data_IF_176427628887
#
_entry.id   IF_176427628887
#
_cell.length_a   1.000
_cell.length_b   1.000
_cell.length_c   1.000
_cell.angle_alpha   90.00
_cell.angle_beta   90.00
_cell.angle_gamma   90.00
#
_symmetry.space_group_name_H-M   'P 1'
#
loop_
_entity.id
_entity.type
_entity.pdbx_description
1 polymer ?
#
# COMPACT_ATOMS: atom_id res chain seq x y z
N UNK A 1 -19.01 -22.81 9.46
CA UNK A 1 -19.24 -22.88 7.30
C UNK A 1 -19.70 -22.70 6.77
N UNK A 2 -21.07 -23.04 6.99
CA UNK A 2 -22.08 -22.23 6.10
C UNK A 2 -22.23 -20.71 6.08
N UNK A 3 -21.71 -20.23 6.89
CA UNK A 3 -22.17 -18.54 7.35
C UNK A 3 -21.39 -18.05 5.99
N UNK A 4 -20.24 -18.26 5.68
CA UNK A 4 -18.95 -18.16 5.06
C UNK A 4 -19.39 -17.88 3.59
N UNK A 5 -20.22 -18.58 3.04
CA UNK A 5 -20.44 -18.35 1.70
C UNK A 5 -21.42 -17.60 1.55
N UNK A 6 -22.43 -17.09 2.12
CA UNK A 6 -23.72 -15.74 2.61
C UNK A 6 -22.42 -14.78 2.76
N UNK A 7 -21.59 -14.56 3.47
CA UNK A 7 -20.51 -13.47 3.59
C UNK A 7 -20.37 -13.24 2.53
N UNK A 8 -19.34 -13.73 1.56
CA UNK A 8 -18.34 -13.91 0.64
C UNK A 8 -19.55 -13.37 -0.48
N UNK A 9 -21.07 -13.76 -0.74
CA UNK A 9 -22.10 -13.98 -1.49
C UNK A 9 -22.64 -12.28 -1.37
N UNK A 10 -23.08 -11.46 -0.19
CA UNK A 10 -22.70 -10.11 -0.03
C UNK A 10 -21.85 -9.56 -0.20
N UNK A 11 -20.46 -10.03 0.50
CA UNK A 11 -19.24 -8.76 -0.33
C UNK A 11 -19.61 -8.94 -1.49
N UNK A 12 -19.44 -10.06 -2.52
CA UNK A 12 -18.94 -9.83 -4.03
C UNK A 12 -20.50 -9.00 -4.40
N UNK A 13 -21.47 -9.20 -4.28
CA UNK A 13 -22.61 -8.66 -4.92
C UNK A 13 -22.43 -7.08 -4.79
N UNK A 14 -22.55 -7.02 -2.97
CA UNK A 14 -22.25 -5.41 -2.66
C UNK A 14 -21.19 -4.62 -3.26
N UNK A 15 -20.06 -5.11 -3.13
CA UNK A 15 -18.93 -4.39 -4.03
C UNK A 15 -18.77 -4.28 -5.34
N UNK A 16 -19.85 -5.30 -6.36
CA UNK A 16 -20.21 -5.05 -7.86
C UNK A 16 -21.33 -3.72 -7.88
N UNK A 17 -22.55 -3.87 -6.90
CA UNK A 17 -23.40 -2.87 -6.99
C UNK A 17 -22.91 -1.45 -6.59
N UNK A 18 -21.98 -1.40 -5.57
CA UNK A 18 -21.37 0.23 -5.12
C UNK A 18 -20.05 0.31 -5.93
N UNK A 19 -18.99 -0.75 -6.67
CA UNK A 19 -18.69 -0.39 -7.42
C UNK A 19 -18.97 0.09 -9.25
N UNK A 20 -20.21 -0.47 -9.78
CA UNK A 20 -21.02 0.42 -10.60
C UNK A 20 -21.65 1.39 -10.17
N UNK A 21 -21.79 1.91 -9.47
CA UNK A 21 -22.85 2.83 -8.73
C UNK A 21 -21.40 4.30 -8.89
N UNK A 22 -20.54 3.65 -8.25
CA UNK A 22 -19.23 4.81 -8.34
C UNK A 22 -18.64 5.57 -9.72
N UNK A 23 -19.11 4.02 -10.50
CA UNK A 23 -18.77 4.58 -11.96
C UNK A 23 -19.60 5.38 -12.50
N UNK A 24 -20.90 4.89 -12.15
CA UNK A 24 -22.18 5.79 -12.63
C UNK A 24 -21.56 7.53 -11.88
N UNK A 25 -21.77 7.44 -10.75
CA UNK A 25 -21.09 9.17 -10.08
C UNK A 25 -19.76 9.38 -11.16
N UNK A 26 -18.79 8.81 -11.69
CA UNK A 26 -17.33 9.15 -12.41
C UNK A 26 -16.44 8.86 -11.02
N UNK A 27 -16.79 8.07 -10.53
CA UNK A 27 -15.80 7.76 -9.16
C UNK A 27 -15.18 6.84 -9.32
N UNK A 28 -13.75 6.31 -9.49
CA UNK A 28 -13.59 5.01 -9.46
C UNK A 28 -13.87 3.79 -8.54
N UNK A 29 -14.17 2.34 -9.06
CA UNK A 29 -14.49 1.73 -8.63
C UNK A 29 -13.95 1.25 -7.18
N UNK A 30 -13.26 1.14 -6.75
CA UNK A 30 -12.46 0.52 -5.42
C UNK A 30 -13.28 1.35 -4.55
N UNK A 31 -13.35 2.69 -4.46
CA UNK A 31 -14.49 4.09 -3.85
C UNK A 31 -15.64 3.31 -3.60
N UNK A 32 -16.64 2.78 -4.46
CA UNK A 32 -17.52 1.71 -4.41
C UNK A 32 -17.50 0.83 -4.05
N UNK A 33 -16.30 0.15 -3.60
CA UNK A 33 -16.16 -1.58 -3.08
C UNK A 33 -15.75 -1.32 -1.81
N UNK A 34 -15.08 0.09 -1.47
CA UNK A 34 -14.70 0.64 0.20
C UNK A 34 -15.86 0.91 0.66
N UNK A 35 -16.99 1.55 0.26
CA UNK A 35 -17.73 2.00 1.09
C UNK A 35 -18.91 0.93 1.04
N UNK A 36 -18.69 0.43 0.03
CA UNK A 36 -19.62 -1.29 0.30
C UNK A 36 -19.22 -1.98 1.70
N UNK A 37 -18.24 -2.23 1.96
CA UNK A 37 -17.88 -2.84 2.97
C UNK A 37 -18.23 -1.71 4.20
N UNK A 38 -17.88 -0.07 4.52
CA UNK A 38 -18.78 0.35 5.36
C UNK A 38 -20.14 0.37 5.42
N UNK A 39 -20.82 -0.37 4.76
CA UNK A 39 -22.67 -0.28 4.89
C UNK A 39 -22.59 -1.67 5.09
N UNK A 40 -22.22 -2.74 4.84
CA UNK A 40 -22.25 -3.88 5.25
C UNK A 40 -22.33 -4.18 6.48
N UNK A 41 -21.08 -3.96 6.92
CA UNK A 41 -19.36 -3.85 8.16
C UNK A 41 -20.69 -2.91 9.21
N UNK A 42 -19.56 -3.49 10.56
CA UNK A 42 -20.07 -3.13 11.87
C UNK A 42 -20.53 -1.69 11.85
N UNK A 43 -20.08 -0.62 11.12
CA UNK A 43 -20.24 0.65 10.82
C UNK A 43 -21.56 1.02 10.89
N UNK A 44 -22.62 0.59 10.19
CA UNK A 44 -24.00 0.67 9.98
C UNK A 44 -24.68 -0.32 9.75
N UNK A 45 -24.96 -1.71 8.75
CA UNK A 45 -26.18 -2.69 8.94
C UNK A 45 -25.30 -3.82 9.72
N UNK A 46 -24.08 -4.16 9.94
CA UNK A 46 -23.45 -5.10 10.68
C UNK A 46 -24.02 -6.58 9.73
N UNK A 47 -24.11 -6.63 9.01
CA UNK A 47 -24.20 -7.97 7.92
C UNK A 47 -23.31 -8.81 8.07
N UNK A 48 -22.14 -8.36 7.76
CA UNK A 48 -21.14 -8.69 7.60
C UNK A 48 -19.82 -8.44 8.41
N UNK A 49 -19.19 -9.50 9.70
CA UNK A 49 -18.15 -9.17 9.94
C UNK A 49 -16.71 -9.99 9.72
N UNK A 50 -15.72 -9.01 9.80
CA UNK A 50 -14.25 -9.38 9.18
C UNK A 50 -13.97 -10.82 10.29
N UNK A 51 -13.67 -11.50 9.29
CA UNK A 51 -13.32 -12.87 10.25
C UNK A 51 -11.99 -13.83 9.73
N UNK A 52 -11.20 -14.57 10.14
CA UNK A 52 -9.79 -15.29 9.56
C UNK A 52 -10.01 -15.41 7.77
N UNK A 53 -11.06 -15.97 7.83
CA UNK A 53 -11.12 -16.72 6.74
C UNK A 53 -11.41 -15.87 5.44
N UNK A 54 -12.23 -14.12 5.75
CA UNK A 54 -12.59 -13.14 4.49
C UNK A 54 -11.12 -12.54 4.93
N UNK A 55 -9.82 -12.43 6.03
CA UNK A 55 -9.15 -11.56 5.93
C UNK A 55 -8.01 -12.52 5.24
N UNK A 56 -7.74 -13.93 5.12
CA UNK A 56 -6.84 -15.10 4.29
C UNK A 56 -7.13 -14.29 2.74
N UNK A 57 -8.59 -14.28 2.41
CA UNK A 57 -8.94 -13.99 1.22
C UNK A 57 -9.08 -12.52 0.45
N UNK A 58 -9.29 -11.51 1.22
CA UNK A 58 -8.61 -10.33 1.34
C UNK A 58 -6.76 -10.12 1.20
N UNK A 59 -6.48 -10.83 1.75
CA UNK A 59 -4.62 -11.15 1.54
C UNK A 59 -4.30 -11.57 0.36
N UNK A 60 -4.59 -12.53 0.19
CA UNK A 60 -4.42 -13.06 -1.46
C UNK A 60 -4.77 -12.18 -2.68
N UNK A 61 -5.76 -11.37 -2.35
CA UNK A 61 -6.28 -10.05 -3.24
C UNK A 61 -4.82 -9.53 -3.63
N UNK A 62 -4.23 -8.63 -2.15
CA UNK A 62 -4.25 -7.86 -2.67
C UNK A 62 -2.40 -7.94 -3.04
N UNK A 63 -2.00 -9.44 -2.62
CA UNK A 63 -0.95 -9.86 -3.27
C UNK A 63 -1.28 -10.32 -4.67
N UNK A 64 -1.96 -10.58 -4.66
CA UNK A 64 -2.48 -11.03 -6.88
C UNK A 64 -2.02 -9.63 -7.46
N UNK A 65 -3.17 -8.49 -6.87
CA UNK A 65 -2.97 -7.06 -7.43
C UNK A 65 -1.04 -6.75 -7.24
N UNK A 66 -0.58 -7.17 -6.49
CA UNK A 66 0.81 -6.89 -6.27
C UNK A 66 1.80 -7.31 -7.38
N UNK A 67 1.50 -8.66 -7.77
CA UNK A 67 2.24 -9.11 -8.44
C UNK A 67 1.66 -9.18 -10.07
N UNK A 68 0.45 -8.98 -10.38
CA UNK A 68 0.10 -8.77 -11.75
C UNK A 68 0.64 -7.02 -11.95
N UNK A 69 0.87 -6.55 -10.92
CA UNK A 69 1.58 -5.10 -11.11
C UNK A 69 2.98 -5.17 -11.60
N UNK A 70 3.32 -6.26 -10.83
CA UNK A 70 4.79 -6.37 -10.74
C UNK A 70 5.41 -7.33 -12.29
N UNK A 71 4.29 -7.80 -13.23
CA UNK A 71 4.13 -8.42 -14.23
C UNK A 71 4.63 -7.32 -15.50
N UNK A 72 3.08 -6.10 -15.00
CA UNK A 72 3.00 -5.44 -15.91
C UNK A 72 3.97 -4.37 -15.82
N UNK A 73 5.19 -4.22 -14.91
CA UNK A 73 6.02 -2.90 -14.66
C UNK A 73 7.08 -3.54 -16.29
N UNK A 74 7.43 -1.94 -16.48
CA UNK A 74 8.62 -1.61 -17.87
C UNK A 74 9.28 -1.76 -16.81
N UNK A 75 10.38 -2.79 -16.52
CA UNK A 75 11.38 -2.61 -16.43
C UNK A 75 12.39 -1.61 -16.33
N UNK A 76 12.65 -1.06 -18.07
CA UNK A 76 13.60 -0.22 -18.40
C UNK A 76 12.88 0.94 -17.68
N UNK A 77 11.93 1.69 -16.96
CA UNK A 77 11.22 2.74 -16.78
C UNK A 77 11.40 2.52 -14.64
N UNK A 78 11.06 1.60 -14.67
CA UNK A 78 11.49 1.59 -13.06
C UNK A 78 12.88 1.68 -12.78
N UNK A 79 13.84 1.20 -13.65
CA UNK A 79 15.08 1.69 -13.04
C UNK A 79 15.49 3.21 -13.28
N UNK A 80 15.07 3.55 -14.38
CA UNK A 80 14.91 5.23 -13.93
C UNK A 80 14.48 5.81 -13.54
N UNK A 81 12.83 5.49 -13.22
CA UNK A 81 12.71 5.99 -11.91
C UNK A 81 13.09 5.22 -10.24
N UNK A 82 14.30 4.89 -10.43
CA UNK A 82 14.43 3.99 -9.18
C UNK A 82 15.07 5.25 -7.69
N UNK A 83 16.12 6.13 -9.05
CA UNK A 83 16.33 7.58 -8.00
C UNK A 83 16.17 8.02 -7.59
N UNK A 84 14.76 8.72 -8.24
CA UNK A 84 13.65 9.47 -7.84
C UNK A 84 13.07 8.79 -6.81
N UNK A 85 12.28 7.60 -7.22
CA UNK A 85 11.41 7.21 -6.26
C UNK A 85 11.93 7.26 -4.78
N UNK A 86 13.33 6.94 -4.60
CA UNK A 86 14.44 6.58 -3.92
C UNK A 86 13.90 8.17 -2.76
N UNK A 87 14.44 9.49 -3.45
CA UNK A 87 13.98 10.46 -2.82
C UNK A 87 12.99 10.83 -2.33
N UNK A 88 11.76 10.96 -3.39
CA UNK A 88 10.05 10.71 -3.11
C UNK A 88 9.59 9.66 -1.47
N UNK A 89 10.18 8.84 -1.89
CA UNK A 89 10.18 7.84 -0.71
C UNK A 89 10.48 8.14 0.57
N UNK A 90 11.98 8.70 0.55
CA UNK A 90 12.45 9.01 2.48
C UNK A 90 12.35 10.40 2.36
N UNK A 91 12.08 11.31 1.64
CA UNK A 91 10.94 12.57 2.26
C UNK A 91 9.57 12.05 2.68
N UNK A 92 9.28 11.73 1.79
CA UNK A 92 7.76 11.22 2.10
C UNK A 92 7.60 10.21 3.43
N UNK A 93 8.76 9.77 3.92
CA UNK A 93 8.52 9.03 5.47
C UNK A 93 9.11 10.20 6.51
N UNK A 94 9.64 11.35 5.91
CA UNK A 94 10.14 12.07 7.32
C UNK A 94 9.32 12.96 7.02
N UNK A 95 8.31 13.51 6.51
CA UNK A 95 7.97 14.62 6.67
C UNK A 95 6.65 14.26 7.67
N UNK A 96 5.79 13.41 6.99
CA UNK A 96 5.19 12.97 8.17
C UNK A 96 5.45 12.22 9.33
N UNK A 97 6.07 12.07 9.21
CA UNK A 97 6.75 11.67 10.92
C UNK A 97 7.04 12.22 11.53
N UNK A 98 7.79 13.81 11.29
CA UNK A 98 7.81 14.83 11.68
C UNK A 98 6.51 15.57 12.24
N UNK A 99 5.84 15.89 11.00
CA UNK A 99 4.24 15.93 11.05
C UNK A 99 3.18 15.85 12.42
N UNK A 100 2.87 14.48 12.59
CA UNK A 100 2.47 13.26 13.68
C UNK A 100 3.33 13.41 14.40
N UNK A 101 5.00 13.77 14.93
CA UNK A 101 5.41 14.04 16.17
C UNK A 101 5.36 15.56 16.72
N UNK A 102 4.81 16.76 15.88
CA UNK A 102 4.53 17.75 15.75
C UNK A 102 3.15 17.96 16.45
N UNK A 103 2.23 17.53 15.64
CA UNK A 103 0.86 17.10 15.91
C UNK A 103 0.86 16.57 17.24
N UNK A 104 1.26 15.74 18.01
CA UNK A 104 1.37 14.12 19.46
C UNK A 104 1.82 15.86 20.35
N UNK A 105 2.46 16.34 19.87
CA UNK A 105 3.50 17.19 21.02
C UNK A 105 2.19 18.79 21.14
N UNK A 106 1.79 19.14 20.67
CA UNK A 106 0.55 20.36 20.19
C UNK A 106 -0.25 20.18 21.36
N UNK A 107 -1.13 18.69 21.19
CA UNK A 107 -1.93 18.51 21.88
C UNK A 107 -1.47 18.00 23.00
N UNK A 108 -0.91 17.30 23.52
CA UNK A 108 0.01 16.12 24.94
C UNK A 108 1.46 17.45 25.52
N UNK A 109 1.51 17.90 24.98
CA UNK A 109 2.92 19.21 25.31
C UNK A 109 4.39 18.36 24.98
N UNK A 110 5.65 19.58 24.61
CA UNK A 110 6.76 19.23 24.45
C UNK A 110 7.47 18.80 25.12
N UNK A 111 7.85 16.89 24.98
CA UNK A 111 8.44 16.32 25.68
C UNK A 111 10.06 16.34 25.54
N UNK A 112 11.09 15.99 26.28
CA UNK A 112 12.55 15.86 26.45
C UNK A 112 13.20 14.73 25.39
N UNK A 113 13.82 14.56 24.79
CA UNK A 113 14.40 13.62 24.14
C UNK A 113 15.22 12.30 24.93
N UNK A 114 13.97 11.26 24.22
CA UNK A 114 14.16 9.81 24.75
C UNK A 114 13.29 9.73 26.21
N UNK A 115 12.28 10.65 26.29
CA UNK A 115 11.31 10.69 27.47
C UNK A 115 10.42 9.44 26.62
N UNK A 116 9.60 8.59 27.61
CA UNK A 116 8.28 7.32 26.83
C UNK A 116 7.43 8.96 26.15
N UNK A 117 6.63 9.76 26.54
CA UNK A 117 6.16 10.83 25.97
C UNK A 117 6.87 11.15 24.33
N UNK A 118 8.40 11.29 24.10
CA UNK A 118 8.79 11.56 23.10
C UNK A 118 8.63 10.27 22.20
N UNK A 119 8.61 9.05 22.83
CA UNK A 119 9.12 8.10 21.81
C UNK A 119 7.02 8.13 21.48
N UNK A 120 6.18 7.90 22.04
CA UNK A 120 4.50 7.78 22.18
C UNK A 120 4.20 9.32 20.47
N UNK A 121 5.03 10.30 20.80
CA UNK A 121 4.74 11.71 20.04
C UNK A 121 5.47 10.75 18.46
N UNK A 122 6.71 10.84 18.65
CA UNK A 122 7.55 9.68 17.08
C UNK A 122 6.53 8.71 16.69
N UNK A 123 6.39 7.82 17.59
CA UNK A 123 5.57 6.80 16.72
C UNK A 123 4.06 6.95 16.45
N UNK A 124 3.26 7.85 16.87
CA UNK A 124 1.76 8.50 16.19
C UNK A 124 2.88 9.23 14.97
N UNK A 125 4.00 9.86 14.55
CA UNK A 125 4.10 9.90 13.21
C UNK A 125 5.16 9.07 12.26
N UNK A 126 5.14 7.92 13.20
CA UNK A 126 5.36 6.34 12.23
C UNK A 126 4.15 5.55 11.44
N UNK A 127 3.04 5.71 12.31
CA UNK A 127 1.98 5.22 12.10
C UNK A 127 1.20 6.13 10.77
N UNK A 128 1.60 7.56 10.51
CA UNK A 128 1.39 8.52 9.53
C UNK A 128 2.51 8.61 8.36
N UNK A 129 3.69 7.59 8.61
CA UNK A 129 4.14 7.33 7.39
C UNK A 129 3.86 6.36 6.49
N UNK A 130 3.44 5.53 6.54
CA UNK A 130 3.04 4.16 5.77
C UNK A 130 1.72 4.84 5.36
N UNK A 131 1.98 3.93 4.00
CA UNK A 131 1.74 4.04 2.61
C UNK A 131 0.94 2.80 1.95
N UNK A 132 -0.67 3.36 1.63
CA UNK A 132 -1.40 1.90 0.56
C UNK A 132 -0.85 1.94 -0.81
N UNK A 133 0.47 0.86 -1.04
CA UNK A 133 0.13 0.65 -2.25
C UNK A 133 -0.68 0.20 -3.43
N UNK A 134 -1.72 -0.73 -2.67
CA UNK A 134 -2.63 -1.72 -3.37
C UNK A 134 -3.85 -0.25 -4.23
N UNK A 135 -4.50 0.33 -3.03
CA UNK A 135 -5.08 0.96 -3.50
C UNK A 135 -4.78 2.07 -4.47
N UNK A 136 -3.70 2.65 -4.17
CA UNK A 136 -3.08 3.60 -5.27
C UNK A 136 -2.17 3.16 -6.99
N UNK A 137 -2.17 1.51 -6.59
CA UNK A 137 -2.27 0.66 -7.89
C UNK A 137 -4.03 0.22 -9.00
N UNK A 138 -4.41 -0.32 -7.91
CA UNK A 138 -5.74 -0.75 -8.64
C UNK A 138 -6.13 1.15 -8.89
N UNK A 139 -6.22 2.14 -8.71
CA UNK A 139 -6.93 3.08 -9.21
C UNK A 139 -5.96 3.89 -10.40
N UNK A 140 -4.59 3.78 -10.51
CA UNK A 140 -3.92 3.87 -11.33
C UNK A 140 -4.20 3.62 -12.61
N UNK A 141 -4.36 1.92 -12.37
CA UNK A 141 -4.75 0.44 -12.90
C UNK A 141 -6.13 1.27 -13.56
N UNK A 142 -7.18 1.42 -12.80
CA UNK A 142 -8.29 1.80 -13.83
C UNK A 142 -8.74 3.39 -14.51
N UNK A 143 -7.44 4.37 -13.62
CA UNK A 143 -7.18 5.77 -14.67
C UNK A 143 -6.35 5.48 -16.09
N UNK A 144 -5.88 4.08 -16.26
CA UNK A 144 -4.80 3.70 -17.71
C UNK A 144 -3.66 4.34 -17.13
N UNK A 145 -3.17 4.71 -16.27
CA UNK A 145 -2.24 5.69 -15.81
C UNK A 145 -0.84 4.57 -14.96
N UNK A 146 -1.10 3.33 -14.66
CA UNK A 146 -0.42 2.64 -14.07
C UNK A 146 1.26 2.46 -15.13
N UNK A 147 1.09 2.21 -16.29
CA UNK A 147 2.08 2.11 -16.70
C UNK A 147 3.16 2.85 -17.20
N UNK A 148 2.66 3.99 -17.60
CA UNK A 148 3.32 5.46 -17.87
C UNK A 148 4.76 5.60 -16.32
N UNK A 149 5.67 6.88 -16.78
CA UNK A 149 6.36 6.83 -16.12
C UNK A 149 6.26 7.28 -14.74
N UNK A 150 4.85 8.34 -14.72
CA UNK A 150 4.60 8.88 -13.87
C UNK A 150 4.20 7.80 -12.95
N UNK A 151 3.18 7.13 -13.33
CA UNK A 151 2.79 5.60 -12.51
C UNK A 151 3.51 4.98 -11.94
N UNK A 152 4.53 4.46 -12.81
CA UNK A 152 5.27 3.84 -12.46
C UNK A 152 6.52 4.31 -11.32
N UNK A 153 6.81 5.61 -11.74
CA UNK A 153 7.22 6.42 -10.18
C UNK A 153 6.71 6.29 -9.05
N UNK A 154 5.28 6.46 -8.94
CA UNK A 154 4.49 6.42 -7.63
C UNK A 154 4.28 4.77 -7.04
N UNK A 155 4.35 4.06 -7.69
CA UNK A 155 4.20 2.64 -7.74
C UNK A 155 5.73 2.67 -6.95
N UNK A 156 6.52 2.69 -7.52
CA UNK A 156 8.50 2.45 -7.34
C UNK A 156 8.19 3.36 -5.78
N UNK A 157 8.01 4.29 -5.70
CA UNK A 157 8.38 5.16 -4.83
C UNK A 157 7.26 4.53 -3.32
N UNK A 158 6.28 4.05 -3.21
CA UNK A 158 5.56 3.31 -2.49
C UNK A 158 6.30 2.00 -1.76
N UNK A 159 6.68 1.32 -2.96
CA UNK A 159 7.32 0.12 -2.51
C UNK A 159 8.53 0.04 -1.28
N UNK A 160 9.33 1.15 -1.98
CA UNK A 160 10.52 2.00 -1.19
C UNK A 160 10.42 2.39 0.03
N UNK A 161 9.27 3.37 0.01
CA UNK A 161 8.19 3.33 1.39
C UNK A 161 7.76 2.87 2.21
N UNK A 162 7.56 1.82 1.94
CA UNK A 162 7.09 0.18 2.62
C UNK A 162 8.17 -0.11 2.98
N UNK A 163 9.61 -0.09 2.56
CA UNK A 163 11.14 -0.80 3.44
C UNK A 163 11.44 0.52 4.13
N UNK A 164 10.98 1.38 4.06
CA UNK A 164 11.59 2.53 4.80
C UNK A 164 11.40 2.65 6.05
N UNK A 165 9.86 2.44 5.98
CA UNK A 165 8.56 2.35 6.94
C UNK A 165 9.28 1.47 8.17
N UNK A 166 9.09 0.01 7.77
CA UNK A 166 9.17 -1.02 8.72
C UNK A 166 11.13 -0.31 9.23
N UNK A 167 11.86 0.20 8.44
CA UNK A 167 13.06 0.61 9.13
C UNK A 167 12.50 1.57 10.36
N UNK A 168 11.82 2.69 10.20
CA UNK A 168 11.56 3.41 10.98
C UNK A 168 10.78 3.18 12.20
N UNK A 169 9.84 2.11 12.01
CA UNK A 169 9.38 1.16 13.17
C UNK A 169 9.76 0.44 14.01
N UNK A 170 11.16 -0.06 13.42
CA UNK A 170 11.80 -1.21 14.14
C UNK A 170 12.79 -0.10 15.14
N UNK A 171 13.55 0.79 14.40
CA UNK A 171 14.38 1.69 15.15
C UNK A 171 13.04 2.97 16.25
N UNK A 172 12.46 2.88 16.14
CA UNK A 172 11.23 3.59 17.30
C UNK A 172 10.85 2.85 17.95
N UNK A 173 10.89 1.52 17.81
CA UNK A 173 10.13 0.01 19.03
C UNK A 173 11.40 -0.23 19.36
N UNK A 174 12.66 0.09 19.11
CA UNK A 174 14.16 -0.66 19.37
C UNK A 174 14.85 0.69 20.52
N UNK A 175 14.32 1.31 20.34
CA UNK A 175 14.51 2.80 20.98
C UNK A 175 13.90 3.12 22.50
N UNK A 176 12.37 2.56 22.34
CA UNK A 176 11.36 2.87 23.09
C UNK A 176 11.49 1.75 24.15
N UNK A 177 12.19 0.55 23.99
CA UNK A 177 11.61 -0.73 24.69
C UNK A 177 13.27 -0.98 24.92
N UNK A 178 14.58 0.02 24.97
CA UNK A 178 15.85 -0.57 25.39
C UNK A 178 16.19 -1.44 24.95
N UNK A 179 15.92 -2.35 24.29
CA UNK A 179 16.44 -3.82 23.93
C UNK A 179 16.19 -3.75 21.95
N UNK A 180 17.12 -2.88 21.80
CA UNK A 180 17.03 -3.11 20.07
C UNK A 180 17.84 -3.93 19.75
N UNK A 181 17.35 -4.87 18.68
CA UNK A 181 17.78 -5.47 16.87
C UNK A 181 18.07 -4.17 16.64
N UNK A 182 19.44 -3.78 16.49
CA UNK A 182 19.92 -2.37 15.97
C UNK A 182 19.75 -2.42 14.59
N UNK A 183 19.92 -1.02 14.50
CA UNK A 183 19.33 -0.88 12.74
C UNK A 183 19.85 -1.30 11.66
N UNK A 184 21.13 -1.67 12.10
CA UNK A 184 21.97 -2.31 11.32
C UNK A 184 21.57 -3.60 10.92
N UNK A 185 20.67 -4.55 11.97
CA UNK A 185 20.36 -5.86 11.60
C UNK A 185 19.16 -6.14 10.88
N UNK A 186 18.20 -4.77 10.87
CA UNK A 186 16.76 -4.45 10.03
C UNK A 186 17.56 -4.15 8.22
N UNK A 187 18.44 -3.54 8.51
CA UNK A 187 19.46 -3.39 7.07
C UNK A 187 19.80 -4.35 6.32
N UNK A 188 20.42 -4.95 7.42
CA UNK A 188 21.54 -6.12 6.84
C UNK A 188 20.16 -7.27 6.62
N UNK A 189 19.07 -7.62 6.91
CA UNK A 189 18.09 -8.18 6.51
C UNK A 189 17.76 -7.95 5.45
N UNK A 190 17.22 -6.82 5.35
CA UNK A 190 16.52 -6.05 4.16
C UNK A 190 17.12 -6.29 3.18
N UNK A 191 18.45 -6.25 3.60
CA UNK A 191 19.74 -6.09 1.62
C UNK A 191 19.60 -7.55 1.42
N UNK A 192 20.21 -8.14 2.48
CA UNK A 192 19.85 -9.82 2.32
C UNK A 192 18.04 -10.44 1.64
N UNK A 193 17.34 -9.63 2.08
CA UNK A 193 16.20 -9.84 1.25
C UNK A 193 16.62 -10.13 -0.48
N UNK A 194 16.57 -8.69 -0.75
CA UNK A 194 16.96 -8.10 -2.14
C UNK A 194 17.72 -9.19 -2.81
N UNK A 195 18.92 -9.45 -2.06
CA UNK A 195 20.07 -10.42 -2.47
C UNK A 195 19.61 -11.64 -3.16
N UNK A 196 18.77 -12.35 -2.02
CA UNK A 196 18.37 -13.57 -1.92
C UNK A 196 16.93 -13.55 -3.05
N UNK A 197 15.98 -12.24 -3.30
CA UNK A 197 15.13 -12.31 -4.32
C UNK A 197 15.84 -12.49 -5.55
N UNK A 198 16.91 -11.50 -5.83
CA UNK A 198 17.54 -11.57 -7.06
C UNK A 198 18.35 -12.63 -7.42
N UNK A 199 18.49 -13.16 -6.62
CA UNK A 199 19.58 -14.73 -6.99
C UNK A 199 18.35 -15.96 -6.94
N UNK A 200 17.08 -16.08 -6.13
CA UNK A 200 16.00 -17.11 -6.67
C UNK A 200 15.26 -16.57 -8.05
N UNK A 201 14.91 -15.52 -7.74
CA UNK A 201 14.61 -14.70 -9.07
C UNK A 201 15.25 -15.07 -10.39
N UNK A 202 16.74 -14.69 -10.15
CA UNK A 202 17.33 -15.30 -11.45
C UNK A 202 17.33 -16.60 -12.09
N UNK A 203 17.40 -17.63 -10.92
CA UNK A 203 17.07 -19.21 -11.30
C UNK A 203 15.52 -19.40 -11.60
N UNK A 204 14.62 -18.89 -10.87
CA UNK A 204 13.23 -19.29 -11.42
C UNK A 204 13.10 -18.68 -12.89
N UNK A 205 13.46 -17.32 -13.41
CA UNK A 205 13.16 -16.39 -14.23
C UNK A 205 14.21 -17.73 -15.60
N UNK A 206 15.29 -18.04 -15.41
CA UNK A 206 16.09 -19.42 -16.05
C UNK A 206 15.16 -20.17 -16.47
N UNK A 207 14.70 -21.21 -15.34
CA UNK A 207 13.99 -22.23 -15.97
C UNK A 207 12.22 -21.79 -16.50
N UNK A 208 11.47 -20.86 -16.01
CA UNK A 208 10.94 -20.23 -16.84
C UNK A 208 11.01 -19.66 -17.89
N UNK A 209 12.22 -19.20 -18.81
CA UNK A 209 12.30 -18.56 -19.67
C UNK A 209 12.35 -20.36 -20.49
N UNK A 210 13.17 -20.90 -20.51
CA UNK A 210 13.04 -22.30 -21.03
C UNK A 210 11.87 -23.39 -21.37
N UNK A 211 11.23 -23.03 -20.07
CA UNK A 211 9.36 -23.72 -20.09
C UNK A 211 8.67 -22.93 -20.99
N UNK A 212 8.91 -21.59 -21.15
CA UNK A 212 7.63 -20.66 -22.17
C UNK A 212 8.53 -20.84 -23.42
N UNK A 213 9.99 -20.78 -24.01
CA UNK A 213 10.46 -21.20 -25.37
C UNK A 213 9.41 -22.55 -25.89
N UNK A 214 9.54 -23.58 -24.82
CA UNK A 214 9.24 -25.40 -25.18
C UNK A 214 7.50 -25.12 -25.64
N UNK A 215 6.65 -24.32 -24.71
CA UNK A 215 5.35 -24.74 -24.87
C UNK A 215 4.59 -23.00 -24.34
N UNK A 216 4.47 -22.29 -24.65
CA UNK A 216 4.23 -21.05 -24.98
C UNK A 216 2.65 -21.04 -25.11
N UNK A 217 2.64 -19.99 -23.95
CA UNK A 217 0.52 -19.72 -23.62
C UNK A 217 -0.02 -21.18 -22.69
N UNK A 218 0.58 -21.55 -22.29
CA UNK A 218 0.20 -23.18 -21.52
C UNK A 218 -0.20 -21.93 -20.23
N UNK A 219 -1.54 -23.03 -19.24
CA UNK A 219 -1.89 -23.18 -17.77
C UNK A 219 -0.64 -23.18 -17.08
N UNK A 220 0.45 -23.82 -17.34
CA UNK A 220 1.86 -24.51 -16.60
C UNK A 220 2.33 -23.40 -16.26
N UNK A 221 2.68 -22.41 -17.13
CA UNK A 221 3.43 -21.25 -16.78
C UNK A 221 2.75 -20.47 -15.77
N UNK A 222 1.42 -20.37 -15.87
CA UNK A 222 0.33 -19.52 -14.91
C UNK A 222 0.52 -20.08 -13.51
N UNK A 223 0.51 -21.19 -13.48
CA UNK A 223 0.72 -21.91 -11.97
C UNK A 223 1.84 -21.97 -11.58
N UNK A 224 3.08 -22.53 -12.38
CA UNK A 224 4.20 -22.09 -11.91
C UNK A 224 4.56 -20.47 -11.45
N UNK A 225 3.92 -19.57 -12.24
CA UNK A 225 4.22 -18.20 -11.77
C UNK A 225 3.49 -17.45 -10.53
N UNK A 226 2.15 -18.28 -10.22
CA UNK A 226 1.53 -18.48 -9.18
C UNK A 226 2.01 -19.09 -7.59
N UNK A 227 2.86 -19.78 -7.78
CA UNK A 227 3.50 -20.77 -6.69
C UNK A 227 4.64 -19.95 -6.70
N UNK A 228 5.27 -19.18 -7.30
CA UNK A 228 6.70 -18.47 -7.30
C UNK A 228 6.50 -17.45 -6.78
N UNK A 229 5.04 -16.68 -6.58
CA UNK A 229 4.41 -15.51 -6.11
C UNK A 229 4.34 -15.81 -5.13
N UNK A 230 3.63 -16.61 -4.33
CA UNK A 230 3.05 -16.77 -2.71
C UNK A 230 4.22 -17.42 -2.41
N UNK A 231 5.42 -17.77 -3.14
CA UNK A 231 6.43 -18.59 -2.37
C UNK A 231 7.44 -17.05 -1.52
N UNK A 232 7.19 -16.29 -2.91
CA UNK A 232 8.18 -14.83 -2.49
C UNK A 232 7.43 -13.95 -1.84
N UNK A 233 6.49 -14.21 -1.28
CA UNK A 233 5.55 -13.47 -0.48
C UNK A 233 5.60 -14.20 1.10
N UNK A 234 5.62 -15.16 0.92
CA UNK A 234 6.39 -16.07 2.36
C UNK A 234 7.20 -15.93 2.90
N UNK A 235 8.70 -16.01 1.61
CA UNK A 235 9.48 -15.76 2.05
C UNK A 235 10.28 -14.05 2.40
N UNK A 236 9.51 -13.50 2.05
CA UNK A 236 9.47 -11.95 2.35
C UNK A 236 9.11 -11.65 3.32
N UNK A 237 8.04 -12.29 4.09
CA UNK A 237 7.35 -12.13 5.54
C UNK A 237 7.91 -12.60 6.46
N UNK A 238 8.07 -13.89 5.58
CA UNK A 238 8.17 -15.49 7.19
C UNK A 238 9.76 -14.71 7.64
N UNK A 239 10.85 -14.93 6.46
CA UNK A 239 12.50 -14.66 7.14
C UNK A 239 13.19 -13.34 7.02
N UNK A 240 12.33 -12.60 6.46
CA UNK A 240 12.65 -11.53 6.07
C UNK A 240 12.24 -9.87 6.77
N UNK A 241 10.60 -10.10 7.48
CA UNK A 241 10.05 -9.25 8.09
C UNK A 241 9.36 -8.43 7.31
N UNK A 242 9.82 -8.55 5.83
CA UNK A 242 8.90 -7.73 4.91
C UNK A 242 7.65 -8.04 4.52
N UNK A 243 6.81 -6.50 4.16
CA UNK A 243 5.36 -7.13 3.84
C UNK A 243 5.33 -8.32 2.79
N UNK A 244 4.18 -8.74 2.63
CA UNK A 244 4.05 -10.05 1.59
C UNK A 244 3.92 -9.67 0.21
N UNK A 245 3.32 -8.55 0.20
CA UNK A 245 2.83 -7.76 -0.95
C UNK A 245 4.38 -7.15 -1.82
N UNK A 246 5.19 -6.96 -0.72
CA UNK A 246 6.49 -6.49 -1.74
C UNK A 246 7.59 -7.80 -2.74
N UNK A 247 7.14 -9.00 -1.47
CA UNK A 247 7.99 -10.48 -2.30
C UNK A 247 6.81 -10.64 -3.51
N UNK A 248 5.41 -10.52 -3.74
CA UNK A 248 4.75 -10.40 -4.73
C UNK A 248 5.14 -9.36 -5.43
N UNK A 249 5.09 -8.63 -5.48
CA UNK A 249 5.17 -7.39 -6.85
C UNK A 249 7.08 -7.59 -7.07
N UNK A 250 8.24 -8.18 -6.51
CA UNK A 250 9.37 -8.68 -6.86
C UNK A 250 9.18 -10.29 -7.78
N UNK A 251 8.45 -11.02 -7.49
CA UNK A 251 8.43 -11.96 -8.13
C UNK A 251 7.67 -11.59 -9.46
N UNK A 252 6.50 -10.70 -9.51
CA UNK A 252 6.44 -10.13 -10.86
C UNK A 252 7.22 -9.76 -11.66
N UNK A 253 7.98 -8.72 -11.15
CA UNK A 253 9.00 -8.37 -11.73
C UNK A 253 10.30 -9.13 -12.21
N UNK A 254 10.65 -9.91 -11.70
CA UNK A 254 11.30 -10.76 -12.45
C UNK A 254 10.61 -11.97 -13.48
N UNK A 255 9.47 -12.16 -13.71
CA UNK A 255 9.27 -12.25 -14.84
C UNK A 255 8.37 -11.24 -16.02
N UNK A 256 8.36 -10.46 -15.70
CA UNK A 256 7.98 -9.34 -16.35
C UNK A 256 8.66 -9.15 -17.78
N UNK A 257 9.48 -9.89 -17.94
CA UNK A 257 10.50 -10.25 -19.17
C UNK A 257 10.13 -11.50 -20.11
N UNK A 258 9.66 -12.16 -19.28
CA UNK A 258 9.02 -13.30 -20.32
C UNK A 258 8.29 -13.02 -21.35
N UNK A 259 7.99 -13.70 -22.40
CA UNK A 259 6.93 -13.47 -23.37
C UNK A 259 5.90 -13.77 -23.02
N UNK A 260 5.41 -14.49 -22.09
CA UNK A 260 4.17 -14.99 -21.62
C UNK A 260 4.03 -14.21 -20.47
N UNK A 261 4.45 -13.49 -20.30
CA UNK A 261 3.97 -12.05 -18.83
C UNK A 261 2.88 -11.46 -19.20
N UNK A 262 2.30 -11.08 -20.09
CA UNK A 262 1.26 -10.50 -20.39
C UNK A 262 -0.10 -11.35 -20.47
N UNK A 263 -0.14 -12.78 -20.61
CA UNK A 263 -0.20 -13.95 -20.74
C UNK A 263 -0.95 -14.49 -19.52
N UNK A 264 -0.08 -14.04 -18.35
CA UNK A 264 0.39 -14.27 -17.03
C UNK A 264 -0.58 -13.27 -16.05
N UNK A 265 -0.13 -12.43 -16.94
CA UNK A 265 -1.31 -10.87 -16.26
C UNK A 265 -2.31 -11.10 -16.00
N UNK A 266 -2.76 -10.87 -17.62
CA UNK A 266 -4.44 -11.42 -17.49
C UNK A 266 -4.66 -12.36 -16.83
N UNK A 267 -4.68 -13.63 -16.96
CA UNK A 267 -5.23 -14.95 -15.88
C UNK A 267 -5.36 -14.16 -14.65
N UNK A 268 -4.20 -14.01 -13.75
CA UNK A 268 -4.19 -13.49 -12.59
C UNK A 268 -5.21 -12.30 -12.42
N UNK A 269 -5.55 -10.94 -12.80
CA UNK A 269 -5.79 -10.27 -13.19
C UNK A 269 -7.71 -10.61 -13.41
N UNK A 270 -7.87 -11.30 -13.85
CA UNK A 270 -9.20 -11.99 -14.34
C UNK A 270 -9.48 -12.77 -12.58
N UNK A 271 -8.76 -13.50 -12.45
CA UNK A 271 -8.78 -14.14 -10.97
C UNK A 271 -9.30 -13.49 -9.78
N UNK A 272 -8.42 -12.26 -9.80
CA UNK A 272 -8.23 -11.35 -8.76
C UNK A 272 -9.54 -10.33 -9.06
N UNK A 273 -9.71 -9.93 -9.81
CA UNK A 273 -10.88 -9.16 -10.30
C UNK A 273 -12.67 -9.57 -9.74
N UNK A 274 -12.73 -10.28 -10.38
CA UNK A 274 -13.87 -11.42 -10.02
C UNK A 274 -13.87 -11.67 -8.44
N UNK A 275 -13.13 -12.33 -7.53
CA UNK A 275 -13.26 -12.92 -6.76
C UNK A 275 -12.47 -12.04 -5.63
N UNK A 276 -11.13 -11.54 -5.48
CA UNK A 276 -9.86 -11.82 -4.52
C UNK A 276 -10.13 -9.90 -3.95
N UNK A 277 -9.52 -9.46 -5.04
CA UNK A 277 -9.62 -8.18 -5.22
C UNK A 277 -11.19 -7.23 -4.05
N UNK A 278 -12.52 -7.37 -4.97
CA UNK A 278 -13.19 -7.14 -4.27
C UNK A 278 -13.81 -7.30 -2.42
N UNK A 279 -13.16 -8.36 -2.34
CA UNK A 279 -12.94 -8.86 -0.61
C UNK A 279 -12.24 -8.20 -0.31
N UNK A 280 -10.79 -7.49 -0.40
CA UNK A 280 -9.84 -6.83 -0.28
C UNK A 280 -10.41 -5.54 0.16
N UNK A 281 -10.99 -4.68 -0.91
CA UNK A 281 -11.37 -2.97 -0.68
C UNK A 281 -12.50 -3.50 0.39
N UNK A 282 -14.19 -4.14 0.14
CA UNK A 282 -14.32 -4.25 1.12
C UNK A 282 -14.38 -4.48 2.68
N UNK A 283 -13.22 -5.25 2.88
CA UNK A 283 -12.28 -5.50 4.24
C UNK A 283 -11.92 -4.19 4.56
N UNK A 284 -11.53 -3.36 3.98
CA UNK A 284 -10.81 -1.99 4.76
C UNK A 284 -12.17 -1.59 4.84
N UNK A 285 -13.82 -1.22 4.78
CA UNK A 285 -14.75 -0.66 5.38
C UNK A 285 -15.28 -1.49 6.29
N UNK A 286 -15.11 -3.48 6.08
CA UNK A 286 -15.53 -3.24 7.60
C UNK A 286 -14.56 -3.79 8.13
N UNK A 287 -13.50 -3.96 8.55
CA UNK A 287 -12.46 -3.11 9.59
C UNK A 287 -12.84 -1.70 10.62
N UNK A 288 -13.86 -1.24 9.78
CA UNK A 288 -14.19 0.15 10.17
C UNK A 288 -15.31 -0.07 11.78
N UNK A 289 -14.80 0.55 12.83
CA UNK A 289 -15.98 1.12 13.86
C UNK A 289 -15.74 1.58 14.54
N UNK A 290 -16.50 2.73 14.27
CA UNK A 290 -16.46 4.22 15.14
C UNK A 290 -17.13 4.06 16.36
N UNK A 291 -17.75 3.16 16.93
CA UNK A 291 -18.39 2.78 18.53
C UNK A 291 -17.82 3.90 19.40
N UNK A 292 -16.34 3.79 19.88
CA UNK A 292 -15.58 4.50 20.65
C UNK A 292 -15.66 6.24 20.73
N UNK A 293 -16.19 6.85 19.70
CA UNK A 293 -15.69 8.16 19.53
C UNK A 293 -16.04 9.16 20.48
N UNK A 294 -15.81 9.87 21.45
CA UNK A 294 -15.41 10.83 22.06
C UNK A 294 -14.87 12.20 21.57
N UNK A 295 -15.92 13.59 21.54
CA UNK A 295 -15.89 14.41 20.78
C UNK A 295 -14.18 15.37 20.96
N UNK A 296 -13.41 14.91 22.51
CA UNK A 296 -11.79 15.10 21.71
C UNK A 296 -11.01 14.16 21.23
N UNK A 297 -11.38 12.88 21.28
CA UNK A 297 -10.78 11.92 20.39
C UNK A 297 -11.01 12.49 18.67
N UNK A 298 -12.37 12.83 18.47
CA UNK A 298 -12.75 13.32 16.93
C UNK A 298 -11.81 14.28 16.59
N UNK A 299 -11.47 15.39 17.64
CA UNK A 299 -10.85 16.46 16.97
C UNK A 299 -9.15 15.66 17.32
N UNK A 300 -8.93 15.10 17.69
CA UNK A 300 -7.61 14.88 17.47
C UNK A 300 -7.41 13.85 15.97
N UNK A 301 -8.42 13.31 16.03
CA UNK A 301 -8.48 12.25 14.88
C UNK A 301 -8.51 13.08 13.67
N UNK A 302 -9.50 14.08 13.77
CA UNK A 302 -9.87 15.24 12.52
C UNK A 302 -8.06 15.70 11.82
N UNK A 303 -7.42 16.43 13.08
CA UNK A 303 -6.32 16.57 13.04
C UNK A 303 -5.30 15.95 12.51
N UNK A 304 -5.42 14.42 12.79
CA UNK A 304 -4.40 13.59 12.93
C UNK A 304 -4.60 13.18 11.20
N UNK A 305 -6.02 13.22 11.14
CA UNK A 305 -6.30 12.56 9.18
C UNK A 305 -5.91 13.74 8.39
N UNK A 306 -5.83 15.06 9.02
CA UNK A 306 -5.62 16.39 7.97
C UNK A 306 -4.51 16.48 7.68
N UNK A 307 -3.57 16.44 8.51
CA UNK A 307 -1.78 16.30 9.00
C UNK A 307 -0.87 14.97 8.29
N UNK A 308 -1.84 14.08 8.36
CA UNK A 308 -1.27 12.82 7.82
C UNK A 308 -1.11 13.19 6.30
N UNK A 309 -2.56 13.49 5.68
CA UNK A 309 -2.29 13.61 4.23
C UNK A 309 -1.86 14.70 3.79
N UNK A 310 -1.70 15.58 4.24
CA UNK A 310 -0.83 17.14 4.15
C UNK A 310 0.55 16.77 4.01
N UNK A 311 0.93 16.55 5.05
CA UNK A 311 2.30 16.09 4.87
C UNK A 311 3.22 15.11 3.91
N UNK A 312 1.90 14.21 3.74
CA UNK A 312 2.70 13.09 2.20
C UNK A 312 2.65 14.09 1.21
N UNK A 313 1.27 14.82 1.10
CA UNK A 313 1.10 15.54 -0.34
C UNK A 313 2.60 16.74 -0.31
N UNK A 314 2.51 17.22 0.24
CA UNK A 314 3.62 18.32 0.35
C UNK A 314 5.25 17.50 0.53
N UNK A 315 5.64 16.62 1.21
CA UNK A 315 6.43 15.83 1.13
C UNK A 315 7.21 15.74 -0.58
N UNK A 316 6.03 14.55 -1.01
CA UNK A 316 6.20 14.03 -1.85
C UNK A 316 6.29 14.10 -2.94
N UNK A 317 4.98 15.82 -2.51
CA UNK A 317 4.74 16.66 -4.20
C UNK A 317 6.10 17.29 -4.11
N UNK A 318 6.91 17.90 -3.08
CA UNK A 318 8.05 18.78 -3.08
C UNK A 318 9.07 18.19 -3.35
N UNK A 319 9.15 16.60 -3.13
CA UNK A 319 10.52 15.55 -3.63
C UNK A 319 10.56 15.52 -4.68
N UNK A 320 9.14 15.67 -5.95
CA UNK A 320 8.82 15.35 -6.62
C UNK A 320 9.31 15.88 -7.76
N UNK A 321 8.82 17.90 -7.32
CA UNK A 321 9.12 18.89 -7.82
C UNK A 321 10.56 18.99 -7.95
N UNK A 322 11.19 18.86 -6.61
CA UNK A 322 12.71 18.74 -6.90
C UNK A 322 13.55 18.14 -7.81
N UNK A 323 13.14 16.67 -8.40
CA UNK A 323 13.09 15.77 -9.06
C UNK A 323 12.65 16.33 -10.77
N UNK A 324 12.78 17.72 -10.76
CA UNK A 324 11.88 18.14 -12.01
C UNK A 324 10.66 17.66 -12.65
N UNK A 325 10.04 17.14 -12.08
CA UNK A 325 8.50 17.37 -12.34
C UNK A 325 8.18 18.66 -12.50
N UNK A 326 6.43 18.36 -13.32
CA UNK A 326 5.65 20.03 -13.28
C UNK A 326 4.97 19.61 -12.12
N UNK A 327 4.33 21.17 -11.48
CA UNK A 327 3.61 21.78 -10.31
C UNK A 327 2.38 20.13 -10.50
N UNK A 328 1.56 20.38 -11.58
CA UNK A 328 0.42 19.37 -12.00
C UNK A 328 0.83 17.83 -11.87
N UNK A 329 1.90 17.12 -12.46
CA UNK A 329 2.63 16.20 -11.88
C UNK A 329 3.43 15.58 -10.40
N UNK A 330 4.00 16.57 -9.81
CA UNK A 330 4.25 16.72 -8.51
C UNK A 330 3.00 17.11 -7.67
N UNK A 331 2.17 16.74 -7.87
CA UNK A 331 0.77 16.72 -6.90
C UNK A 331 -0.05 15.54 -7.40
N UNK A 332 0.29 15.11 -8.10
CA UNK A 332 0.01 13.78 -8.35
C UNK A 332 0.86 12.60 -7.44
N UNK A 333 1.53 12.39 -7.89
CA UNK A 333 2.83 11.86 -6.98
C UNK A 333 2.77 12.13 -5.52
N UNK A 334 2.30 13.16 -4.59
CA UNK A 334 1.98 13.90 -3.29
C UNK A 334 0.54 13.19 -2.99
N UNK A 335 -0.38 12.99 -3.98
CA UNK A 335 -1.81 12.58 -3.39
C UNK A 335 -1.85 11.40 -3.93
N UNK A 336 -0.97 10.71 -4.61
CA UNK A 336 -1.19 8.99 -5.16
C UNK A 336 0.02 8.36 -3.79
N UNK A 337 0.59 9.04 -3.37
CA UNK A 337 1.25 8.68 -1.74
C UNK A 337 0.67 9.09 -0.68
N UNK A 338 -0.19 9.39 -0.37
CA UNK A 338 -0.88 9.74 0.66
C UNK A 338 -2.35 8.64 0.87
N UNK A 339 -2.65 7.74 0.44
CA UNK A 339 -3.25 6.98 0.82
C UNK A 339 -2.74 5.94 1.94
N UNK A 340 -3.50 5.74 2.84
CA UNK A 340 -3.26 4.66 3.97
C UNK A 340 -4.39 3.30 3.87
N UNK A 341 -3.43 2.30 4.87
CA UNK A 341 -4.52 0.95 4.49
C UNK A 341 -3.55 -0.04 5.79
N UNK A 342 -3.95 -0.84 5.07
CA UNK A 342 -3.44 -2.39 6.08
C UNK A 342 -1.89 -2.25 6.85
N UNK A 343 -0.96 -1.27 6.05
CA UNK A 343 0.53 -1.21 6.69
C UNK A 343 0.02 -0.27 7.86
N UNK A 344 -0.36 0.52 7.81
CA UNK A 344 -0.93 1.47 9.33
C UNK A 344 -1.33 1.03 10.11
N UNK A 345 -2.21 -0.30 10.27
CA UNK A 345 -2.93 -0.56 10.95
C UNK A 345 -2.05 -1.52 11.47
N UNK A 346 -1.06 -2.30 10.72
CA UNK A 346 0.08 -3.23 11.25
C UNK A 346 0.85 -2.68 12.26
N UNK A 347 1.14 -1.38 11.54
CA UNK A 347 2.23 -0.46 12.69
C UNK A 347 1.36 0.05 13.86
N UNK A 348 0.10 0.42 13.91
CA UNK A 348 -0.98 0.71 15.33
C UNK A 348 -1.09 -0.42 16.12
N UNK A 349 -1.04 -1.38 15.47
CA UNK A 349 -1.43 -2.66 16.69
C UNK A 349 -0.07 -3.31 17.57
N UNK A 350 0.71 -3.07 16.31
CA UNK A 350 2.14 -3.52 16.82
C UNK A 350 2.69 -2.07 18.34
N UNK A 351 2.10 -1.39 17.85
CA UNK A 351 2.14 -0.37 19.58
C UNK A 351 1.43 -0.15 20.04
N UNK A 352 0.19 -0.66 19.99
CA UNK A 352 -0.30 -1.25 21.15
C UNK A 352 -0.09 -2.56 21.91
N UNK A 353 0.46 -3.73 21.12
CA UNK A 353 1.04 -4.92 22.10
C UNK A 353 2.02 -4.38 22.45
N UNK A 354 2.89 -3.54 22.69
CA UNK A 354 4.40 -2.97 22.94
C UNK A 354 4.44 -2.20 24.04
N UNK A 355 2.68 -1.43 24.06
CA UNK A 355 2.16 -0.58 25.32
C UNK A 355 2.79 0.95 24.45
N UNK A 356 3.29 1.12 23.47
CA UNK A 356 3.75 2.60 23.40
C UNK A 356 2.39 3.46 22.67
N UNK A 357 1.67 2.47 21.99
CA UNK A 357 0.33 3.51 21.76
C UNK A 357 -1.10 2.96 22.83
N UNK A 358 -2.15 3.94 22.94
CA UNK A 358 -3.07 3.60 23.69
C UNK A 358 -3.81 3.11 22.64
N UNK A 359 -5.14 2.16 23.42
CA UNK A 359 -6.34 2.43 22.30
C UNK A 359 -6.92 3.10 21.70
N UNK A 360 -6.95 4.21 22.46
CA UNK A 360 -8.13 5.86 21.77
C UNK A 360 -7.15 5.93 20.45
N UNK A 361 -6.03 5.90 20.44
CA UNK A 361 -5.53 6.26 18.90
C UNK A 361 -5.81 5.67 17.74
N UNK A 362 -6.00 4.37 18.03
CA UNK A 362 -6.47 3.04 17.10
C UNK A 362 -7.91 3.51 16.25
N UNK A 363 -9.04 4.39 16.54
CA UNK A 363 -9.79 4.90 16.40
C UNK A 363 -9.00 6.21 15.06
N UNK A 364 -8.66 6.56 15.80
CA UNK A 364 -7.90 7.68 14.69
C UNK A 364 -7.50 6.99 13.34
N UNK A 365 -6.51 6.02 13.36
CA UNK A 365 -5.64 5.15 12.55
C UNK A 365 -6.76 4.97 11.60
N UNK A 366 -8.32 4.09 12.15
CA UNK A 366 -8.95 3.88 10.95
C UNK A 366 -9.66 4.65 10.45
N UNK A 367 -9.81 6.30 10.59
CA UNK A 367 -10.49 7.29 10.07
C UNK A 367 -9.75 7.54 9.23
N UNK A 368 -8.65 7.77 9.16
CA UNK A 368 -7.03 8.08 8.44
C UNK A 368 -6.87 7.11 7.24
N UNK A 369 -7.48 5.83 7.89
CA UNK A 369 -7.41 4.87 6.40
C UNK A 369 -8.91 4.85 5.64
N UNK A 370 -9.93 5.10 6.17
CA UNK A 370 -11.13 4.94 5.54
C UNK A 370 -11.01 6.23 4.62
N UNK A 371 -11.00 8.11 5.14
CA UNK A 371 -10.74 8.93 4.64
C UNK A 371 -9.63 8.78 3.64
N UNK A 372 -8.31 8.60 3.66
CA UNK A 372 -7.54 8.45 2.78
C UNK A 372 -7.59 7.74 1.22
N UNK A 373 -8.56 6.45 1.69
CA UNK A 373 -8.65 5.40 0.79
C UNK A 373 -9.90 5.57 -0.36
N UNK A 374 -10.74 6.74 0.15
CA UNK A 374 -11.93 7.44 -0.40
C UNK A 374 -11.04 8.72 -1.10
N UNK A 375 -10.40 9.79 -0.55
CA UNK A 375 -10.33 10.80 -0.79
C UNK A 375 -9.01 10.72 -2.15
N UNK A 376 -8.33 9.58 -1.84
CA UNK A 376 -7.24 9.38 -3.00
C UNK A 376 -7.28 9.11 -4.28
N UNK A 377 -8.33 8.16 -4.24
CA UNK A 377 -9.08 8.19 -5.97
C UNK A 377 -9.69 9.26 -6.38
N UNK A 378 -10.73 9.50 -5.55
CA UNK A 378 -11.27 10.47 -6.63
C UNK A 378 -10.25 11.87 -6.60
N UNK A 379 -9.46 12.09 -5.72
CA UNK A 379 -8.52 13.25 -5.79
C UNK A 379 -7.65 13.10 -7.11
N UNK A 380 -6.94 11.55 -7.13
CA UNK A 380 -5.75 11.40 -8.43
C UNK A 380 -6.99 11.45 -9.65
N UNK A 381 -8.30 10.85 -10.09
CA UNK A 381 -9.43 11.24 -10.88
C UNK A 381 -9.66 12.37 -11.33
N UNK A 382 -9.96 13.43 -10.67
CA UNK A 382 -10.21 14.89 -10.59
C UNK A 382 -8.60 15.09 -10.55
N UNK A 383 -7.62 14.89 -10.64
CA UNK A 383 -6.31 15.63 -11.42
C UNK A 383 -5.43 15.44 -12.90
N UNK A 384 -5.63 13.82 -12.97
CA UNK A 384 -5.45 12.80 -14.01
C UNK A 384 -6.46 14.00 -15.19
N UNK A 385 -8.00 14.02 -14.79
CA UNK A 385 -8.90 14.55 -15.94
C UNK A 385 -8.58 16.02 -16.06
N UNK A 386 -8.22 17.17 -14.92
CA UNK A 386 -8.00 18.36 -15.13
C UNK A 386 -6.64 18.65 -15.75
N UNK A 387 -5.80 17.86 -15.40
CA UNK A 387 -4.18 18.20 -15.87
C UNK A 387 -3.32 17.24 -16.23
N UNK A 388 -3.58 16.53 -17.44
CA UNK A 388 -2.79 15.37 -18.35
C UNK A 388 -1.53 15.76 -17.83
N UNK A 389 -0.69 14.06 -17.24
CA UNK A 389 0.61 14.11 -17.13
C UNK A 389 1.48 15.18 -18.58
N UNK A 390 2.43 15.34 -18.40
CA UNK A 390 3.63 15.68 -18.80
C UNK A 390 4.74 15.16 -19.28
N UNK A 391 5.38 14.32 -20.23
CA UNK A 391 6.18 13.59 -20.62
C UNK A 391 7.61 14.48 -19.65
N UNK A 392 8.37 13.44 -18.62
CA UNK A 392 9.07 14.03 -17.80
C UNK A 392 10.92 14.13 -18.92
N UNK A 393 11.53 15.03 -18.57
CA UNK A 393 12.97 15.40 -19.25
C UNK A 393 13.53 14.24 -18.88
N UNK A 394 13.90 13.05 -18.48
CA UNK A 394 14.08 11.62 -18.36
C UNK A 394 13.49 11.10 -19.54
N UNK A 395 12.72 11.05 -20.20
CA UNK A 395 11.97 10.37 -21.44
C UNK A 395 12.19 11.01 -22.40
N UNK A 396 12.64 11.92 -22.66
CA UNK A 396 12.94 12.54 -23.87
C UNK A 396 14.75 12.34 -23.98
N UNK A 397 15.53 11.46 -23.63
CA UNK A 397 16.39 11.22 -23.74
C UNK A 397 16.45 9.68 -24.38
N UNK A 398 15.71 9.27 -25.33
CA UNK A 398 15.35 7.93 -26.05
C UNK A 398 16.51 8.28 -27.32
#
# INVERSE_FOLDING_TARGET
>A
MYSIFRDLAIIILSAKFFGLAARKCKAPQVVGEILAGLLIGPCLLNLVQINDTISVFAEIGVVLLMFSTGLGTNLKELMRAGPIATLIACIGVLVPLMGGKLLYSAFYGFSAIGSPEFFRALFIGTIMTATSVSITVATLQELGHLKNFLGTTIVSAAVIDDVIGIIVLTCVLGASSGEGTGIGGVMVQTALFFLVAVGIGYVFHCAMKWLDSRNPHTQRITIASLAFCFAMAYIAEKYFGIADITGAYIAGIVLCTLHDAAYVERRVDISNYVIFAPIFFVSIGLKTDISGLTPEILLFSVCFVLVALLAKIIGCGLAARACRFNWGDSLKVGVGMMTRGEVALIVAQKGLEVGVVEPVYFTAVILLIVVSSVATPLALKALFTKMPPVPHPSEAKK
#
